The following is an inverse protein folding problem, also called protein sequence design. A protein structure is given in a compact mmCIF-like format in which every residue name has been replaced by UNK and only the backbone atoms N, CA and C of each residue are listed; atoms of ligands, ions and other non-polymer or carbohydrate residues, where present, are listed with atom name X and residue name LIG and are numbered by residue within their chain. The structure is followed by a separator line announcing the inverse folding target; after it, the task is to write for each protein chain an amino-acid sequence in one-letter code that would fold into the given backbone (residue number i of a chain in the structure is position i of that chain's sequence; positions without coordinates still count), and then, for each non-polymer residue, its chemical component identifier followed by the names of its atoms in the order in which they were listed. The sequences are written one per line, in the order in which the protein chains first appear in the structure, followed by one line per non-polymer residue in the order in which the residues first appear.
data_IF_730216220455
#
_entry.id   IF_730216220455
#
_cell.length_a   1.000
_cell.length_b   1.000
_cell.length_c   1.000
_cell.angle_alpha   90.00
_cell.angle_beta   90.00
_cell.angle_gamma   90.00
#
_symmetry.space_group_name_H-M   'P 1'
#
loop_
_entity.id
_entity.type
_entity.pdbx_description
1 polymer ?
#
# COMPACT_ATOMS: atom_id res chain seq x y z
N UNK A 1 -58.94 -9.13 8.21
CA UNK A 1 -58.05 -8.11 6.91
C UNK A 1 -56.68 -9.16 6.97
N UNK A 2 -56.24 -10.40 6.68
CA UNK A 2 -55.35 -11.05 6.87
C UNK A 2 -54.31 -10.59 5.28
N UNK A 3 -53.34 -9.74 5.46
CA UNK A 3 -52.65 -9.36 4.03
C UNK A 3 -51.98 -10.19 3.83
N UNK A 4 -52.24 -10.90 2.26
CA UNK A 4 -51.50 -11.95 2.16
C UNK A 4 -49.98 -11.32 1.30
N UNK A 5 -49.41 -11.51 2.52
CA UNK A 5 -47.84 -11.28 1.95
C UNK A 5 -47.69 -12.47 1.03
N UNK A 6 -47.29 -11.83 -0.17
CA UNK A 6 -47.00 -12.55 -1.32
C UNK A 6 -45.67 -12.73 -0.90
N UNK A 7 -45.29 -14.71 -0.79
CA UNK A 7 -44.46 -15.22 -1.01
C UNK A 7 -43.38 -15.24 -2.02
N UNK A 8 -42.58 -14.30 -2.96
CA UNK A 8 -42.20 -14.14 -4.02
C UNK A 8 -40.97 -15.06 -4.21
N UNK A 9 -41.03 -16.38 -4.68
CA UNK A 9 -40.15 -17.12 -4.75
C UNK A 9 -38.62 -16.35 -5.73
N UNK A 10 -37.24 -16.49 -5.20
CA UNK A 10 -36.26 -15.95 -5.75
C UNK A 10 -35.87 -16.25 -7.05
N UNK A 11 -35.48 -15.42 -8.21
CA UNK A 11 -35.27 -15.11 -9.55
C UNK A 11 -34.19 -15.72 -9.70
N UNK A 12 -33.98 -17.53 -10.17
CA UNK A 12 -33.54 -18.23 -10.39
C UNK A 12 -31.80 -17.61 -11.11
N UNK A 13 -32.38 -16.35 -12.41
CA UNK A 13 -31.18 -15.66 -13.16
C UNK A 13 -30.87 -14.66 -12.31
N UNK A 14 -31.80 -14.02 -11.66
CA UNK A 14 -30.49 -13.11 -10.52
C UNK A 14 -29.92 -14.04 -9.12
N UNK A 15 -29.92 -14.97 -8.84
CA UNK A 15 -29.52 -16.20 -7.99
C UNK A 15 -28.56 -16.29 -8.59
N UNK A 16 -28.12 -16.54 -10.07
CA UNK A 16 -27.08 -16.97 -10.84
C UNK A 16 -26.22 -15.87 -10.91
N UNK A 17 -26.72 -14.94 -11.12
CA UNK A 17 -25.92 -13.16 -11.66
C UNK A 17 -25.05 -12.95 -10.40
N UNK A 18 -26.01 -12.87 -8.89
CA UNK A 18 -25.57 -12.67 -7.88
C UNK A 18 -24.17 -13.79 -7.55
N UNK A 19 -24.60 -14.77 -7.79
CA UNK A 19 -23.47 -16.13 -7.29
C UNK A 19 -22.00 -15.88 -7.98
N UNK A 20 -22.31 -15.66 -9.21
CA UNK A 20 -21.29 -15.41 -10.37
C UNK A 20 -20.51 -14.06 -10.17
N UNK A 21 -21.13 -13.15 -9.95
CA UNK A 21 -20.44 -11.70 -9.45
C UNK A 21 -19.99 -11.18 -8.15
N UNK A 22 -20.85 -11.87 -7.25
CA UNK A 22 -20.89 -11.46 -5.80
C UNK A 22 -21.17 -12.66 -4.89
N UNK A 23 -20.51 -13.78 -4.80
CA UNK A 23 -21.00 -14.79 -4.28
C UNK A 23 -21.68 -14.90 -2.83
N UNK A 24 -21.03 -13.90 -2.08
CA UNK A 24 -21.71 -13.96 -0.70
C UNK A 24 -23.24 -13.63 -0.48
N UNK A 25 -23.28 -12.52 -1.52
CA UNK A 25 -24.58 -11.73 -1.80
C UNK A 25 -25.62 -12.58 -3.01
N UNK A 26 -25.22 -13.46 -3.95
CA UNK A 26 -25.93 -14.66 -4.01
C UNK A 26 -26.33 -16.18 -3.58
N UNK A 27 -25.27 -16.29 -2.17
CA UNK A 27 -26.10 -16.93 -0.81
C UNK A 27 -27.27 -16.11 0.07
N UNK A 28 -27.29 -15.21 0.28
CA UNK A 28 -27.86 -14.05 0.80
C UNK A 28 -29.14 -13.95 -0.04
N UNK A 29 -29.29 -13.76 -1.18
CA UNK A 29 -30.40 -13.64 -2.15
C UNK A 29 -31.25 -14.65 -1.74
N UNK A 30 -30.79 -16.21 -1.93
CA UNK A 30 -31.48 -17.56 -2.00
C UNK A 30 -31.79 -18.23 0.11
N UNK A 31 -31.54 -16.83 0.74
CA UNK A 31 -31.90 -17.21 2.18
C UNK A 31 -30.59 -18.27 2.96
N UNK A 32 -29.67 -18.21 2.36
CA UNK A 32 -28.73 -19.01 3.16
C UNK A 32 -27.21 -18.32 3.54
N UNK A 33 -27.31 -17.92 4.59
CA UNK A 33 -26.31 -16.98 5.70
C UNK A 33 -25.25 -17.67 6.00
N UNK A 34 -25.11 -18.81 6.43
CA UNK A 34 -24.31 -19.53 6.82
C UNK A 34 -23.28 -20.39 5.63
N UNK A 35 -23.74 -20.42 4.38
CA UNK A 35 -23.24 -20.25 3.03
C UNK A 35 -22.51 -19.37 2.46
N UNK A 36 -23.07 -18.26 2.88
CA UNK A 36 -22.64 -16.85 2.47
C UNK A 36 -21.44 -16.61 3.01
N UNK A 37 -21.59 -16.89 4.31
CA UNK A 37 -19.98 -16.30 5.64
C UNK A 37 -19.02 -17.51 4.57
N UNK A 38 -19.35 -18.28 4.55
CA UNK A 38 -18.42 -19.50 3.70
C UNK A 38 -17.84 -18.72 2.57
N UNK A 39 -18.63 -18.48 1.89
CA UNK A 39 -17.96 -17.68 0.69
C UNK A 39 -17.15 -16.83 0.76
N UNK A 40 -17.77 -15.75 1.47
CA UNK A 40 -16.66 -14.84 2.15
C UNK A 40 -15.47 -14.61 2.57
N UNK A 41 -15.19 -16.12 3.22
CA UNK A 41 -14.09 -16.34 4.13
C UNK A 41 -12.76 -17.12 3.01
N UNK A 42 -13.71 -17.94 2.30
CA UNK A 42 -13.03 -18.32 0.86
C UNK A 42 -12.25 -17.35 0.10
N UNK A 43 -13.35 -16.43 -0.25
CA UNK A 43 -12.37 -15.61 -1.06
C UNK A 43 -11.71 -14.51 -0.22
N UNK A 44 -11.54 -14.09 0.79
CA UNK A 44 -10.89 -13.76 1.81
C UNK A 44 -9.35 -14.31 1.71
N UNK A 45 -9.48 -15.72 2.18
CA UNK A 45 -8.31 -16.68 1.72
C UNK A 45 -7.56 -17.08 0.39
N UNK A 46 -8.86 -17.19 -0.40
CA UNK A 46 -7.95 -17.05 -1.49
C UNK A 46 -7.25 -15.36 -2.46
N UNK A 47 -7.75 -14.26 -1.80
CA UNK A 47 -6.81 -12.73 -1.88
C UNK A 47 -5.60 -12.69 -1.00
N UNK A 48 -6.23 -13.28 0.05
CA UNK A 48 -4.63 -13.39 0.82
C UNK A 48 -3.43 -14.37 0.40
N UNK A 49 -4.00 -15.72 0.04
CA UNK A 49 -2.77 -16.42 -0.33
C UNK A 49 -2.16 -16.32 -2.29
N UNK A 50 -2.81 -15.48 -2.97
CA UNK A 50 -2.96 -14.78 -4.12
C UNK A 50 -1.60 -14.26 -4.46
N UNK A 51 -1.40 -13.50 -2.91
CA UNK A 51 -0.49 -12.19 -2.65
C UNK A 51 0.54 -13.02 -2.42
N UNK A 52 1.15 -14.31 -2.34
CA UNK A 52 2.25 -14.70 -1.99
C UNK A 52 2.46 -15.71 -3.19
N UNK A 53 1.04 -16.04 -3.59
CA UNK A 53 1.36 -16.76 -5.25
C UNK A 53 1.72 -16.09 -6.18
N UNK A 54 1.26 -14.54 -6.50
CA UNK A 54 1.65 -13.91 -7.59
C UNK A 54 2.89 -13.61 -7.99
N UNK A 55 4.21 -14.02 -7.34
CA UNK A 55 4.90 -14.19 -7.99
C UNK A 55 5.92 -15.34 -8.57
N UNK A 56 5.35 -16.37 -8.59
CA UNK A 56 5.31 -17.27 -9.34
C UNK A 56 4.26 -17.41 -10.45
N UNK A 57 2.64 -17.40 -10.40
CA UNK A 57 1.69 -17.14 -11.09
C UNK A 57 0.57 -15.99 -11.04
N UNK A 58 0.71 -15.26 -11.57
CA UNK A 58 -0.32 -14.30 -11.18
C UNK A 58 -1.80 -14.14 -11.60
N UNK A 59 -2.44 -15.43 -12.08
CA UNK A 59 -3.63 -15.73 -12.70
C UNK A 59 -3.99 -16.85 -11.75
N UNK A 60 -3.16 -17.44 -10.68
CA UNK A 60 -3.97 -18.68 -9.59
C UNK A 60 -4.61 -17.88 -9.01
N UNK A 61 -4.63 -16.73 -8.22
CA UNK A 61 -5.17 -16.13 -7.20
C UNK A 61 -6.95 -16.14 -8.06
N UNK A 62 -6.85 -15.31 -9.46
CA UNK A 62 -8.34 -15.07 -10.35
C UNK A 62 -8.76 -16.33 -10.71
N UNK A 63 -7.81 -16.84 -10.79
CA UNK A 63 -8.62 -18.82 -11.38
C UNK A 63 -9.55 -19.23 -10.42
N UNK A 64 -8.69 -19.42 -8.94
CA UNK A 64 -9.17 -19.54 -8.31
C UNK A 64 -10.48 -18.87 -7.75
N UNK A 65 -10.62 -17.67 -7.41
CA UNK A 65 -11.93 -17.13 -7.75
C UNK A 65 -13.13 -17.48 -8.45
N UNK A 66 -12.57 -17.71 -9.83
CA UNK A 66 -13.64 -17.48 -10.59
C UNK A 66 -13.81 -19.17 -10.49
N UNK A 67 -13.31 -20.36 -10.07
CA UNK A 67 -14.16 -20.85 -9.83
C UNK A 67 -15.13 -21.36 -8.43
N UNK A 68 -14.51 -20.74 -7.49
CA UNK A 68 -15.73 -20.32 -6.52
C UNK A 68 -17.01 -19.80 -6.69
N UNK A 69 -16.46 -18.64 -7.68
CA UNK A 69 -18.06 -17.70 -7.94
C UNK A 69 -18.92 -19.18 -9.12
N UNK A 70 -18.06 -19.73 -9.87
CA UNK A 70 -18.82 -20.51 -10.86
C UNK A 70 -19.64 -21.84 -9.97
N UNK A 71 -18.54 -22.00 -8.71
CA UNK A 71 -19.87 -23.26 -8.09
C UNK A 71 -20.63 -22.56 -6.91
N UNK A 72 -20.47 -21.18 -6.90
CA UNK A 72 -21.34 -20.37 -6.12
C UNK A 72 -22.65 -20.24 -6.87
N UNK A 73 -22.32 -19.77 -8.10
CA UNK A 73 -23.81 -19.47 -8.94
C UNK A 73 -24.73 -20.70 -9.17
N UNK A 74 -23.75 -22.08 -9.61
CA UNK A 74 -24.66 -23.34 -9.67
C UNK A 74 -25.30 -23.84 -8.27
N UNK A 75 -24.83 -23.51 -7.37
CA UNK A 75 -25.45 -23.56 -5.60
C UNK A 75 -26.83 -22.84 -5.93
N UNK A 76 -26.21 -21.18 -6.21
CA UNK A 76 -27.58 -20.54 -5.81
C UNK A 76 -28.41 -20.85 -6.96
N UNK A 77 -28.16 -21.25 -8.15
CA UNK A 77 -29.48 -21.78 -8.67
C UNK A 77 -30.07 -23.16 -8.39
N UNK A 78 -29.62 -23.98 -7.62
CA UNK A 78 -29.89 -25.22 -7.18
C UNK A 78 -30.80 -24.35 -5.81
N UNK A 79 -30.70 -23.80 -4.88
CA UNK A 79 -31.29 -23.29 -4.07
C UNK A 79 -32.56 -22.81 -4.21
N UNK A 80 -32.22 -21.35 -5.26
CA UNK A 80 -33.49 -20.96 -5.84
C UNK A 80 -34.45 -21.72 -6.82
N UNK A 81 -34.49 -22.84 -7.39
CA UNK A 81 -34.97 -23.67 -7.96
C UNK A 81 -35.90 -24.78 -7.03
N UNK A 82 -35.39 -25.19 -6.00
CA UNK A 82 -35.93 -26.30 -5.16
C UNK A 82 -36.13 -25.03 -3.56
N UNK A 83 -36.19 -23.77 -3.42
CA UNK A 83 -37.07 -23.15 -2.82
C UNK A 83 -38.26 -23.48 -2.27
N UNK A 84 -38.09 -24.13 -1.08
CA UNK A 84 -39.43 -24.21 -0.04
C UNK A 84 -40.43 -22.60 -0.16
N UNK A 85 -41.55 -22.34 -0.17
CA UNK A 85 -42.40 -21.38 0.54
C UNK A 85 -41.96 -20.92 1.55
N UNK A 86 -41.07 -20.19 2.30
CA UNK A 86 -40.30 -20.15 3.59
C UNK A 86 -40.51 -18.42 3.46
N UNK A 87 -40.63 -17.75 4.74
CA UNK A 87 -40.93 -16.34 4.60
C UNK A 87 -39.15 -15.94 4.18
N UNK A 88 -38.83 -15.03 2.94
CA UNK A 88 -37.15 -14.61 3.00
C UNK A 88 -37.50 -13.74 3.87
N UNK A 89 -35.94 -13.59 4.62
CA UNK A 89 -35.24 -12.61 5.49
C UNK A 89 -35.17 -11.58 4.44
N UNK A 90 -35.43 -10.43 5.59
CA UNK A 90 -35.07 -8.65 4.83
C UNK A 90 -33.64 -8.79 4.32
N UNK A 91 -32.57 -9.35 4.70
CA UNK A 91 -31.45 -9.32 4.15
C UNK A 91 -31.21 -10.24 2.60
N UNK A 92 -32.73 -10.65 1.86
CA UNK A 92 -32.75 -11.79 1.28
C UNK A 92 -33.48 -11.36 0.08
N UNK A 93 -33.95 -10.17 0.64
CA UNK A 93 -34.63 -8.87 -0.02
C UNK A 93 -34.33 -8.09 -1.08
N UNK A 94 -34.76 -7.08 -2.20
CA UNK A 94 -33.56 -6.80 -3.03
C UNK A 94 -33.14 -5.44 -1.76
N UNK A 95 -34.51 -4.42 -1.09
CA UNK A 95 -33.77 -3.68 -0.63
C UNK A 95 -33.04 -3.71 0.48
N UNK A 96 -33.38 -4.92 1.47
CA UNK A 96 -32.60 -5.36 2.12
C UNK A 96 -31.00 -6.20 1.70
N UNK A 97 -30.99 -6.57 0.45
CA UNK A 97 -30.01 -7.07 -0.17
C UNK A 97 -28.41 -5.96 0.10
N UNK A 98 -29.06 -5.06 -1.28
CA UNK A 98 -28.56 -3.47 -1.28
C UNK A 98 -27.89 -3.28 0.23
N UNK A 99 -29.05 -2.99 0.66
CA UNK A 99 -28.22 -2.44 2.28
C UNK A 99 -27.04 -3.24 2.67
N UNK A 100 -27.00 -4.25 2.38
CA UNK A 100 -26.41 -5.30 3.19
C UNK A 100 -24.77 -5.41 2.28
N UNK A 101 -25.19 -4.96 0.75
CA UNK A 101 -24.31 -5.21 -0.24
C UNK A 101 -22.83 -3.69 0.00
N UNK A 102 -23.84 -2.36 0.68
CA UNK A 102 -23.70 -1.23 0.74
C UNK A 102 -22.96 -1.01 1.92
N UNK A 103 -23.39 -1.70 2.97
CA UNK A 103 -22.42 -1.40 4.37
C UNK A 103 -21.41 -2.41 4.01
N UNK A 104 -21.47 -3.21 3.59
CA UNK A 104 -19.83 -4.32 3.51
C UNK A 104 -19.10 -3.60 2.24
N UNK A 105 -19.67 -2.94 1.39
CA UNK A 105 -19.10 -2.21 0.74
C UNK A 105 -17.87 -0.85 1.22
N UNK A 106 -19.09 -0.27 2.04
CA UNK A 106 -18.88 1.02 2.74
C UNK A 106 -17.37 0.48 3.97
N UNK A 107 -17.73 -0.67 4.89
CA UNK A 107 -16.56 -1.07 5.30
C UNK A 107 -15.46 -1.36 4.60
N UNK A 108 -15.34 -1.79 3.58
CA UNK A 108 -14.30 -2.49 2.73
C UNK A 108 -13.33 -1.27 2.52
N UNK A 109 -14.31 -0.28 2.17
CA UNK A 109 -13.83 1.12 1.73
C UNK A 109 -12.84 2.18 2.92
N UNK A 110 -13.90 1.99 3.68
CA UNK A 110 -13.38 2.83 5.16
C UNK A 110 -11.78 1.80 5.65
N UNK A 111 -11.83 0.76 5.74
CA UNK A 111 -10.51 0.18 5.63
C UNK A 111 -9.44 0.47 4.85
N UNK A 112 -9.71 0.92 3.61
CA UNK A 112 -8.89 0.83 2.47
C UNK A 112 -8.36 2.31 2.75
N UNK A 113 -9.57 3.47 2.74
CA UNK A 113 -9.52 4.72 2.78
C UNK A 113 -8.48 5.00 4.38
N UNK A 114 -8.73 4.37 5.70
CA UNK A 114 -8.35 4.68 7.05
C UNK A 114 -7.43 4.10 7.60
N UNK A 115 -7.44 2.54 7.35
CA UNK A 115 -6.62 1.61 8.05
C UNK A 115 -5.17 1.29 7.00
N UNK A 116 -5.59 0.67 5.55
CA UNK A 116 -4.79 -0.10 5.32
C UNK A 116 -4.82 -0.10 3.53
N UNK A 117 -3.72 0.01 3.00
CA UNK A 117 -4.17 0.03 1.53
C UNK A 117 -2.77 -0.46 0.47
N UNK A 118 -2.77 -1.31 -0.13
CA UNK A 118 -2.16 -2.08 -1.09
C UNK A 118 -1.45 -1.01 -1.78
N UNK A 119 -0.47 -0.50 -2.10
CA UNK A 119 0.26 0.22 -2.76
C UNK A 119 1.59 -0.65 -4.12
N UNK A 120 1.08 -0.26 -5.59
CA UNK A 120 2.42 -0.84 -6.33
C UNK A 120 3.57 -0.51 -6.60
N UNK A 121 4.46 -0.52 -6.24
CA UNK A 121 6.04 0.03 -6.22
C UNK A 121 6.78 -0.53 -7.80
N UNK A 122 6.81 0.37 -8.59
CA UNK A 122 7.63 0.01 -9.84
C UNK A 122 8.80 0.59 -9.78
N UNK A 123 9.21 1.18 -8.89
CA UNK A 123 10.65 1.97 -8.81
C UNK A 123 11.86 0.84 -8.90
N UNK A 124 12.91 1.75 -9.06
CA UNK A 124 14.30 0.83 -8.86
C UNK A 124 14.60 1.56 -7.59
N UNK A 125 14.17 2.82 -7.05
CA UNK A 125 14.77 3.79 -6.25
C UNK A 125 15.32 3.22 -4.84
N UNK A 126 14.35 1.78 -4.35
CA UNK A 126 14.30 1.35 -3.22
C UNK A 126 15.21 0.21 -2.70
N UNK A 127 15.98 -0.16 -4.24
CA UNK A 127 16.33 -1.25 -4.14
C UNK A 127 17.87 -1.49 -2.83
N UNK A 128 17.97 -2.08 -2.29
CA UNK A 128 17.55 -3.92 -2.58
C UNK A 128 16.24 -3.91 -1.96
N UNK A 129 15.24 -3.07 -1.09
CA UNK A 129 14.53 -3.20 0.11
C UNK A 129 13.35 -3.10 -0.67
N UNK A 130 13.37 -2.90 -1.87
CA UNK A 130 11.60 -3.35 -2.63
C UNK A 130 12.27 -3.31 -3.89
N UNK A 131 11.87 -4.26 -4.42
CA UNK A 131 12.10 -4.81 -5.54
C UNK A 131 11.27 -4.02 -6.70
N UNK A 132 11.12 -3.03 -7.98
CA UNK A 132 10.57 -3.14 -8.45
C UNK A 132 9.20 -4.09 -9.05
N UNK A 133 7.59 -3.51 -9.13
CA UNK A 133 6.86 -4.46 -8.96
C UNK A 133 6.20 -4.93 -7.46
N UNK A 134 6.95 -4.80 -6.72
CA UNK A 134 6.58 -5.27 -5.23
C UNK A 134 5.18 -4.63 -4.82
N UNK A 135 4.08 -4.94 -3.98
CA UNK A 135 3.22 -4.94 -3.58
C UNK A 135 3.85 -4.31 -1.94
N UNK A 136 3.02 -2.71 -1.63
CA UNK A 136 3.67 -2.30 -0.51
C UNK A 136 1.97 -2.31 0.56
N UNK A 137 2.01 -3.15 1.48
CA UNK A 137 1.07 -2.72 2.94
C UNK A 137 1.40 -1.47 3.35
N UNK A 138 0.47 -0.74 3.29
CA UNK A 138 0.65 0.84 4.29
C UNK A 138 -0.33 1.08 5.22
N UNK A 139 0.29 0.90 6.22
CA UNK A 139 -0.51 1.20 7.58
C UNK A 139 -0.91 3.21 7.36
N UNK A 140 -2.21 3.62 7.22
CA UNK A 140 -2.66 5.05 7.51
C UNK A 140 -3.29 5.58 8.20
N UNK A 141 -3.83 4.74 9.30
CA UNK A 141 -4.23 5.33 10.92
C UNK A 141 -3.19 5.99 11.65
N UNK A 142 -3.40 7.01 11.90
CA UNK A 142 -2.62 8.32 12.91
C UNK A 142 -1.75 8.84 11.68
N UNK A 143 -1.41 8.74 10.47
CA UNK A 143 -0.69 9.43 9.58
C UNK A 143 -1.57 11.03 9.03
N UNK A 144 -2.58 11.05 8.65
CA UNK A 144 -3.76 12.33 8.86
C UNK A 144 -4.01 12.44 6.95
N UNK A 145 -3.39 11.73 5.81
CA UNK A 145 -4.09 11.51 4.92
C UNK A 145 -4.70 10.89 4.38
N UNK A 146 -5.69 10.43 4.34
CA UNK A 146 -7.06 9.69 3.97
C UNK A 146 -7.86 10.07 3.11
N UNK A 147 -7.16 8.78 2.20
CA UNK A 147 -7.62 8.85 0.61
C UNK A 147 -7.36 7.66 0.05
N UNK A 148 -7.96 7.27 -1.18
CA UNK A 148 -7.60 6.52 -1.89
C UNK A 148 -8.41 6.77 -3.80
N UNK A 149 -7.62 6.19 -4.51
CA UNK A 149 -7.93 6.36 -5.48
C UNK A 149 -8.08 7.45 -6.33
N UNK A 150 -6.82 8.59 -6.02
CA UNK A 150 -6.48 9.98 -5.78
C UNK A 150 -8.09 10.48 -5.42
N UNK A 151 -9.18 10.19 -4.79
CA UNK A 151 -10.09 10.78 -3.99
C UNK A 151 -9.40 11.34 -2.54
N UNK A 152 -9.58 12.17 -2.18
CA UNK A 152 -9.48 12.33 -0.82
C UNK A 152 -10.76 12.41 0.27
N UNK A 153 -10.14 11.93 1.42
CA UNK A 153 -11.98 11.84 2.12
C UNK A 153 -11.28 12.74 3.49
N UNK A 154 -10.23 12.73 4.11
CA UNK A 154 -9.86 13.59 5.32
C UNK A 154 -8.70 13.65 5.40
N UNK A 155 -8.36 15.41 6.10
CA UNK A 155 -6.81 15.29 6.42
C UNK A 155 -6.69 15.57 8.07
N UNK A 156 -5.84 15.00 8.67
CA UNK A 156 -5.81 15.30 10.21
C UNK A 156 -4.03 15.51 10.22
N UNK A 157 -3.65 16.05 11.18
CA UNK A 157 -2.63 16.12 12.56
C UNK A 157 -1.82 14.76 11.92
N UNK A 158 -0.58 14.57 11.83
CA UNK A 158 -0.09 13.30 12.09
C UNK A 158 -0.36 12.77 13.85
N UNK A 159 -0.82 11.68 14.07
CA UNK A 159 -0.73 11.09 15.39
C UNK A 159 0.48 9.75 15.72
N UNK A 160 0.58 9.37 14.88
CA UNK A 160 1.47 7.92 14.96
C UNK A 160 2.97 8.59 14.59
N UNK A 161 3.58 7.64 15.35
CA UNK A 161 5.14 7.98 15.85
C UNK A 161 5.48 7.28 14.44
N UNK A 162 6.69 8.84 13.32
CA UNK A 162 7.47 8.33 11.88
C UNK A 162 8.65 7.77 12.83
N UNK A 163 9.21 7.17 13.03
CA UNK A 163 10.75 6.85 13.35
C UNK A 163 11.64 6.79 12.07
N UNK A 164 13.30 7.13 12.69
CA UNK A 164 14.33 7.32 11.03
C UNK A 164 14.59 5.68 11.09
N UNK A 165 14.47 5.35 9.98
CA UNK A 165 14.69 4.26 9.06
C UNK A 165 13.15 3.87 8.62
N UNK A 166 12.29 4.02 9.07
CA UNK A 166 10.64 3.60 8.38
C UNK A 166 10.42 4.48 7.09
N UNK A 167 10.36 3.28 6.38
CA UNK A 167 9.45 3.18 4.58
C UNK A 167 8.36 4.42 5.01
N UNK A 168 8.41 4.95 3.81
CA UNK A 168 6.80 5.58 4.06
C UNK A 168 6.18 6.21 2.70
N UNK A 169 5.40 6.00 2.54
CA UNK A 169 4.56 6.53 1.26
C UNK A 169 3.83 8.12 1.27
N UNK A 170 4.03 8.87 0.76
CA UNK A 170 3.81 9.85 0.79
C UNK A 170 3.58 11.00 -0.74
N UNK A 171 2.77 11.88 -0.90
CA UNK A 171 2.55 12.53 -1.84
C UNK A 171 3.49 13.43 -2.29
N UNK A 172 4.49 13.33 -3.07
CA UNK A 172 5.18 14.29 -3.97
C UNK A 172 5.47 15.73 -3.81
N UNK A 173 6.03 16.29 -2.81
CA UNK A 173 5.71 17.68 -2.24
C UNK A 173 5.75 18.55 -3.85
N UNK A 174 5.92 18.23 -5.10
CA UNK A 174 5.81 19.83 -6.23
C UNK A 174 4.75 18.85 -7.04
N UNK A 175 4.55 17.63 -7.19
CA UNK A 175 2.94 17.34 -7.58
C UNK A 175 2.60 15.78 -6.39
N UNK A 176 1.74 16.39 -5.79
CA UNK A 176 0.58 15.46 -4.90
C UNK A 176 -0.03 14.55 -5.67
N UNK A 177 -0.21 14.42 -6.49
CA UNK A 177 -0.90 13.64 -7.98
C UNK A 177 0.29 12.21 -7.64
N UNK A 178 1.37 12.49 -7.47
CA UNK A 178 2.63 11.53 -7.61
C UNK A 178 2.56 10.95 -5.93
N UNK A 179 2.65 9.24 -5.94
CA UNK A 179 3.10 8.67 -4.77
C UNK A 179 4.89 8.44 -5.06
N UNK A 180 5.27 8.93 -4.09
CA UNK A 180 6.72 8.50 -3.42
C UNK A 180 6.62 6.86 -2.55
N UNK A 181 7.64 6.30 -2.77
CA UNK A 181 8.17 5.73 -1.50
C UNK A 181 9.83 5.69 -1.14
N UNK A 182 10.28 6.08 0.19
CA UNK A 182 11.22 6.41 0.45
C UNK A 182 11.64 6.15 1.91
N UNK A 183 12.78 6.20 2.16
CA UNK A 183 13.06 6.16 4.19
C UNK A 183 13.05 7.29 4.40
N UNK A 184 12.69 7.23 5.74
CA UNK A 184 12.56 8.27 6.70
C UNK A 184 14.69 8.49 7.28
N UNK A 185 15.60 9.70 7.00
CA UNK A 185 16.72 9.38 7.64
C UNK A 185 16.33 10.95 8.14
N UNK A 186 15.94 12.03 8.10
CA UNK A 186 15.95 12.79 9.55
C UNK A 186 14.51 13.15 9.67
N UNK A 187 14.58 13.43 11.28
CA UNK A 187 13.21 13.79 11.86
C UNK A 187 13.10 15.84 11.89
N UNK A 188 12.17 15.86 11.89
CA UNK A 188 12.12 17.40 12.59
C UNK A 188 12.96 17.68 13.19
N UNK A 189 14.00 19.35 13.17
CA UNK A 189 14.82 19.71 14.10
C UNK A 189 16.57 18.43 13.67
N UNK A 190 16.43 17.56 13.01
CA UNK A 190 17.82 16.90 12.64
C UNK A 190 18.37 18.20 11.79
N UNK A 191 19.85 17.84 12.09
CA UNK A 191 20.69 17.87 10.72
C UNK A 191 21.25 16.35 9.92
N UNK A 192 20.85 16.46 8.54
CA UNK A 192 21.75 15.68 8.08
C UNK A 192 22.46 15.71 6.77
N UNK A 193 23.53 15.19 6.71
CA UNK A 193 24.49 15.41 5.56
C UNK A 193 25.15 14.32 4.84
N UNK A 194 24.89 14.29 3.58
CA UNK A 194 25.08 13.14 2.53
C UNK A 194 26.77 13.90 2.00
N UNK A 195 27.93 13.56 2.45
CA UNK A 195 29.25 14.04 1.68
C UNK A 195 30.16 12.67 1.29
N UNK A 196 30.40 12.40 0.41
CA UNK A 196 31.24 11.55 -0.07
C UNK A 196 30.44 10.41 -0.09
N UNK A 197 29.63 10.08 -0.38
CA UNK A 197 28.47 8.60 -0.43
C UNK A 197 28.03 8.27 1.11
N UNK A 198 28.89 8.99 2.04
CA UNK A 198 28.89 8.55 3.61
C UNK A 198 27.28 9.54 4.27
N UNK A 199 26.27 9.29 5.10
CA UNK A 199 25.09 9.85 6.15
C UNK A 199 26.09 10.17 7.14
N UNK A 200 25.22 11.26 7.65
CA UNK A 200 25.73 12.06 8.88
C UNK A 200 24.49 12.25 9.24
N UNK A 201 23.95 12.19 10.31
CA UNK A 201 22.88 13.02 11.19
C UNK A 201 23.15 13.20 12.54
N UNK A 202 22.81 14.39 12.62
CA UNK A 202 23.09 15.56 13.78
C UNK A 202 24.83 14.80 14.09
N UNK A 203 25.52 15.10 13.20
CA UNK A 203 27.07 15.58 13.18
C UNK A 203 27.82 14.38 13.47
N UNK A 204 27.11 13.23 13.85
CA UNK A 204 27.49 11.63 13.74
C UNK A 204 27.61 10.80 12.65
N UNK A 205 28.18 10.74 11.82
CA UNK A 205 28.64 9.39 10.75
C UNK A 205 27.44 8.11 10.96
N UNK A 206 26.73 7.78 10.60
CA UNK A 206 25.70 6.84 10.43
C UNK A 206 27.12 5.88 10.19
N UNK A 207 26.87 4.16 10.84
CA UNK A 207 28.16 3.48 10.66
C UNK A 207 27.17 2.56 9.35
N UNK A 208 28.24 2.18 8.78
CA UNK A 208 28.04 1.18 7.33
C UNK A 208 28.92 0.29 7.25
N UNK A 209 28.96 -0.44 6.68
CA UNK A 209 29.46 -2.05 6.60
C UNK A 209 29.61 -2.68 5.26
N UNK A 210 30.33 -2.61 4.78
CA UNK A 210 29.51 -3.66 3.14
C UNK A 210 29.84 -5.13 3.47
N UNK A 211 28.64 -5.34 2.92
CA UNK A 211 27.92 -7.26 3.25
C UNK A 211 27.88 -7.92 1.72
N UNK A 212 28.42 -7.30 0.38
CA UNK A 212 28.58 -7.92 -1.08
C UNK A 212 27.80 -6.93 -1.73
N UNK A 213 27.70 -8.06 -2.79
CA UNK A 213 27.76 -7.07 -3.93
C UNK A 213 25.88 -7.65 -4.26
N UNK A 214 24.55 -6.85 -4.77
CA UNK A 214 23.61 -6.68 -5.22
C UNK A 214 23.48 -7.27 -6.58
N UNK A 215 22.90 -8.40 -6.88
CA UNK A 215 22.80 -8.62 -8.28
C UNK A 215 21.60 -8.61 -8.65
N UNK A 216 21.31 -8.00 -9.83
CA UNK A 216 20.27 -8.01 -10.04
C UNK A 216 19.39 -8.58 -11.11
N UNK A 217 18.48 -9.46 -11.54
CA UNK A 217 18.24 -10.97 -12.79
C UNK A 217 18.38 -9.98 -14.03
N UNK A 218 18.21 -8.60 -14.34
CA UNK A 218 18.41 -8.35 -15.04
C UNK A 218 19.20 -7.41 -15.46
N UNK A 219 20.03 -7.38 -15.38
CA UNK A 219 21.82 -6.48 -15.27
C UNK A 219 23.05 -7.25 -15.26
N UNK A 220 24.10 -7.27 -16.02
CA UNK A 220 25.33 -7.83 -16.05
C UNK A 220 25.68 -6.81 -14.97
N UNK A 221 26.46 -7.44 -13.68
CA UNK A 221 27.28 -6.78 -12.56
C UNK A 221 26.44 -6.85 -11.13
N UNK A 222 27.41 -6.50 -10.80
CA UNK A 222 26.50 -5.92 -9.30
C UNK A 222 26.48 -4.78 -8.54
N UNK A 223 25.68 -4.39 -7.89
CA UNK A 223 26.22 -3.23 -7.31
C UNK A 223 26.37 -3.42 -5.64
N UNK A 224 27.28 -2.76 -5.35
CA UNK A 224 27.79 -2.82 -3.73
C UNK A 224 26.56 -2.11 -2.91
N UNK A 225 26.85 -3.22 -2.16
CA UNK A 225 25.80 -3.27 -1.23
C UNK A 225 26.16 -3.06 0.43
N UNK A 226 25.58 -2.30 1.37
CA UNK A 226 25.92 -1.89 2.49
C UNK A 226 25.06 -1.68 3.21
N UNK A 227 25.34 -2.28 4.33
CA UNK A 227 24.35 -2.04 5.97
C UNK A 227 24.37 -0.49 6.43
N UNK A 228 23.34 0.09 6.58
CA UNK A 228 23.36 1.17 7.80
C UNK A 228 22.59 1.43 8.33
N UNK A 229 23.32 1.46 9.48
CA UNK A 229 22.82 1.69 10.63
C UNK A 229 22.91 3.09 11.78
N UNK A 230 21.95 3.65 11.43
CA UNK A 230 21.18 4.85 12.56
C UNK A 230 20.36 4.85 13.80
N UNK A 231 21.13 4.26 14.92
CA UNK A 231 20.62 4.06 15.74
C UNK A 231 20.50 2.69 15.88
N UNK A 232 19.28 1.96 16.58
CA UNK A 232 19.23 0.76 16.35
C UNK A 232 18.78 -0.09 15.58
N UNK A 233 18.25 0.86 14.03
CA UNK A 233 17.83 0.17 13.29
C UNK A 233 19.37 -0.15 12.22
N UNK A 234 18.56 -1.15 11.25
CA UNK A 234 19.69 -1.62 10.06
C UNK A 234 19.09 -1.63 8.94
N UNK A 235 19.27 -1.28 7.73
CA UNK A 235 18.66 -1.32 6.26
C UNK A 235 19.85 -1.52 5.53
N UNK A 236 19.77 -2.35 4.02
CA UNK A 236 20.51 -2.45 3.31
C UNK A 236 20.42 -0.94 2.66
N UNK A 237 21.77 -0.54 1.86
CA UNK A 237 21.54 -0.01 0.77
C UNK A 237 22.59 -0.43 -0.68
N UNK A 238 22.38 0.46 -1.78
CA UNK A 238 22.94 0.01 -2.61
C UNK A 238 24.11 1.66 -2.79
N UNK A 239 25.40 1.63 -3.46
CA UNK A 239 26.09 2.78 -3.50
C UNK A 239 26.90 2.44 -4.35
N UNK A 240 26.78 3.41 -5.64
CA UNK A 240 27.78 2.38 -7.08
C UNK A 240 28.65 3.45 -6.76
N UNK A 241 30.17 3.36 -6.91
CA UNK A 241 31.37 3.61 -6.28
C UNK A 241 31.85 4.50 -7.80
N UNK A 242 31.29 4.26 -8.95
CA UNK A 242 31.47 4.97 -10.41
C UNK A 242 30.74 5.82 -10.85
N UNK A 243 29.62 5.92 -9.70
CA UNK A 243 28.59 6.99 -10.03
C UNK A 243 28.85 8.51 -10.55
N UNK A 244 28.38 9.28 -10.92
CA UNK A 244 28.84 10.48 -11.09
C UNK A 244 28.60 11.42 -9.58
N UNK A 245 29.58 12.68 -9.92
CA UNK A 245 29.53 13.24 -8.57
C UNK A 245 28.24 14.02 -8.47
N UNK A 246 27.99 14.17 -6.90
CA UNK A 246 26.55 14.97 -6.28
C UNK A 246 26.73 15.96 -7.43
N UNK A 247 24.84 15.97 -7.85
CA UNK A 247 24.69 17.10 -8.43
C UNK A 247 23.31 17.39 -7.65
N UNK A 248 23.70 19.18 -7.34
CA UNK A 248 23.15 19.64 -6.79
C UNK A 248 21.54 19.67 -7.51
N UNK A 249 20.53 20.17 -6.70
CA UNK A 249 18.99 20.49 -7.53
C UNK A 249 18.73 21.51 -8.33
N UNK A 250 18.16 21.34 -9.65
CA UNK A 250 18.15 22.17 -10.74
C UNK A 250 16.90 22.97 -10.34
N UNK A 251 16.44 23.54 -9.36
CA UNK A 251 14.75 23.92 -9.10
C UNK A 251 15.22 24.14 -7.42
N UNK A 252 14.72 25.72 -7.15
CA UNK A 252 14.18 25.69 -5.68
C UNK A 252 13.38 25.06 -5.53
N UNK A 253 13.42 24.79 -3.78
CA UNK A 253 12.28 24.16 -3.17
C UNK A 253 11.84 24.79 -1.92
N UNK A 254 11.18 24.76 -0.89
CA UNK A 254 10.62 25.29 -0.14
C UNK A 254 11.94 24.86 1.26
N UNK A 255 12.36 26.05 1.95
CA UNK A 255 13.16 25.61 2.77
C UNK A 255 14.76 25.75 2.43
N UNK A 256 14.96 26.13 1.39
CA UNK A 256 16.54 25.51 0.44
C UNK A 256 17.88 26.08 1.02
N UNK A 257 17.23 27.02 1.84
CA UNK A 257 18.23 28.13 2.57
C UNK A 257 18.56 27.52 3.88
N UNK A 258 18.26 26.34 4.17
CA UNK A 258 18.52 25.38 5.30
C UNK A 258 19.39 24.13 5.08
N UNK A 259 19.79 24.42 3.48
CA UNK A 259 20.51 23.20 2.45
C UNK A 259 21.97 24.28 2.17
N UNK A 260 22.76 23.53 2.92
CA UNK A 260 24.06 23.92 2.00
C UNK A 260 24.53 22.68 1.08
N UNK A 261 24.81 22.88 -0.18
CA UNK A 261 25.44 22.12 -1.60
C UNK A 261 27.02 22.40 -1.80
N UNK A 262 27.35 21.69 -2.47
CA UNK A 262 28.96 21.41 -2.17
C UNK A 262 29.14 20.65 -3.62
N UNK A 263 30.55 20.62 -4.07
CA UNK A 263 30.59 19.81 -5.14
C UNK A 263 30.83 18.31 -4.57
N UNK A 264 30.38 17.71 -3.39
CA UNK A 264 31.13 16.81 -2.46
C UNK A 264 29.56 16.14 -1.78
N UNK A 265 28.55 17.03 -1.76
CA UNK A 265 26.83 16.52 -1.70
C UNK A 265 26.37 17.84 -0.51
N UNK A 266 25.41 17.33 0.08
CA UNK A 266 24.91 18.49 0.92
C UNK A 266 24.69 18.50 2.16
N UNK A 267 24.26 19.17 3.07
CA UNK A 267 23.94 19.27 4.52
C UNK A 267 22.89 20.38 4.76
N UNK A 268 21.66 19.58 5.03
CA UNK A 268 20.73 20.37 5.85
C UNK A 268 20.05 20.15 7.01
N UNK A 269 19.06 21.36 7.62
CA UNK A 269 18.58 21.60 8.71
C UNK A 269 17.44 20.89 8.50
N UNK A 270 16.46 20.01 8.83
CA UNK A 270 15.27 19.34 8.51
C UNK A 270 14.45 20.34 9.25
N UNK A 271 13.35 20.91 8.69
CA UNK A 271 12.61 22.07 8.77
C UNK A 271 11.57 21.05 10.11
N UNK A 272 10.89 21.84 11.13
CA UNK A 272 9.22 21.42 12.30
C UNK A 272 8.65 21.09 11.06
N UNK A 273 7.65 20.18 11.56
CA UNK A 273 6.64 19.28 10.83
C UNK A 273 7.09 18.63 9.09
N UNK A 274 8.61 18.76 9.14
CA UNK A 274 9.23 18.20 7.74
C UNK A 274 10.01 16.92 8.21
N UNK A 275 9.61 16.00 7.10
CA UNK A 275 11.02 14.99 7.51
C UNK A 275 12.29 14.99 6.16
N UNK A 276 13.26 14.55 6.08
CA UNK A 276 14.22 14.39 5.06
C UNK A 276 14.07 12.61 5.28
N UNK A 277 14.29 12.20 3.50
CA UNK A 277 13.97 10.97 3.18
C UNK A 277 15.01 11.08 2.06
N UNK A 278 15.35 9.35 2.34
CA UNK A 278 16.46 9.17 1.19
C UNK A 278 15.95 7.47 0.43
N UNK A 279 16.21 7.38 -0.98
CA UNK A 279 16.32 6.28 -1.57
C UNK A 279 17.44 5.39 -1.07
N UNK A 280 17.04 3.89 -0.74
CA UNK A 280 18.02 3.14 -0.50
C UNK A 280 18.67 2.58 -1.42
N UNK A 281 18.27 2.86 -2.64
CA UNK A 281 19.53 2.68 -3.98
C UNK A 281 19.60 4.54 -3.88
N UNK A 282 20.50 4.71 -3.60
CA UNK A 282 21.71 5.96 -3.34
C UNK A 282 22.12 6.50 -4.26
N UNK A 283 22.38 5.93 -5.88
CA UNK A 283 22.77 6.52 -6.86
C UNK A 283 21.66 6.60 -7.97
N UNK A 284 20.75 6.20 -7.56
CA UNK A 284 19.60 5.98 -8.39
C UNK A 284 18.37 6.04 -7.98
N UNK A 285 18.01 7.70 -7.04
CA UNK A 285 17.16 8.03 -6.61
C UNK A 285 16.93 9.26 -6.91
N UNK A 286 15.99 9.98 -6.68
CA UNK A 286 15.28 10.96 -7.03
C UNK A 286 14.72 11.15 -5.20
N UNK A 287 15.22 12.46 -4.51
CA UNK A 287 14.98 12.07 -3.26
C UNK A 287 15.18 13.80 -2.39
N UNK A 288 14.85 13.53 -1.03
CA UNK A 288 15.15 14.88 -0.44
C UNK A 288 16.84 15.79 -1.14
N UNK A 289 17.72 14.75 -1.41
CA UNK A 289 18.74 15.58 -1.85
C UNK A 289 18.94 15.93 -2.87
N UNK A 290 17.69 16.55 -3.80
CA UNK A 290 16.92 17.04 -4.84
C UNK A 290 16.06 17.95 -4.97
N UNK A 291 15.34 17.80 -4.28
CA UNK A 291 13.83 18.41 -4.11
C UNK A 291 13.63 18.47 -2.62
N UNK A 292 14.42 18.93 -2.01
CA UNK A 292 14.37 19.11 -0.29
C UNK A 292 13.32 17.89 0.63
N UNK A 293 12.44 18.88 1.29
CA UNK A 293 11.91 17.81 2.46
C UNK A 293 10.48 17.64 2.14
N UNK A 294 9.99 16.46 2.95
CA UNK A 294 8.49 16.31 2.78
C UNK A 294 7.71 16.65 3.93
N UNK A 295 6.15 17.35 3.55
CA UNK A 295 5.47 18.28 4.92
C UNK A 295 4.73 17.00 5.21
N UNK A 296 5.16 16.92 6.63
CA UNK A 296 4.02 15.63 7.66
C UNK A 296 2.88 15.71 6.69
N UNK A 297 1.79 16.25 6.37
CA UNK A 297 0.89 16.22 5.81
C UNK A 297 0.52 15.80 4.47
N UNK A 298 1.76 15.14 3.90
CA UNK A 298 2.00 14.64 2.69
C UNK A 298 2.20 13.51 2.95
N UNK A 299 2.40 12.45 4.08
CA UNK A 299 2.63 11.38 4.24
C UNK A 299 1.24 11.00 4.35
N UNK A 300 1.46 9.48 3.56
CA UNK A 300 -0.08 9.04 3.52
C UNK A 300 0.14 7.85 4.33
N UNK A 301 1.35 7.34 4.76
CA UNK A 301 2.00 6.43 5.77
C UNK A 301 2.76 5.43 5.34
N UNK A 302 2.62 4.16 6.35
CA UNK A 302 3.99 3.61 7.16
C UNK A 302 3.91 2.26 6.12
N UNK A 303 5.17 2.04 5.35
CA UNK A 303 5.44 0.70 4.81
C UNK A 303 5.29 -0.56 6.06
N UNK A 304 4.40 -1.70 6.26
CA UNK A 304 4.51 -2.04 7.49
C UNK A 304 4.93 -3.69 6.52
N UNK A 305 4.76 -4.11 5.43
CA UNK A 305 4.63 -5.02 4.67
C UNK A 305 5.30 -5.06 3.32
N UNK A 306 6.25 -5.73 2.49
CA UNK A 306 6.98 -5.72 1.29
C UNK A 306 6.65 -7.06 0.95
N UNK A 307 5.68 -6.94 -0.36
CA UNK A 307 5.22 -8.74 -0.29
C UNK A 307 5.95 -8.44 -2.22
N UNK A 308 6.58 -9.72 -2.89
CA UNK A 308 6.90 -9.57 -3.76
C UNK A 308 6.13 -9.70 -4.94
#
# INVERSE_FOLDING_TARGET
MESTETYRKPSRRVAVALGLFLPPAGMLYVARPGRAAIYLVLLVVIAAASVFVARENQWAGGAAAALVAIICAVQAYRFARDFREVKRPWYGRGPGLLFVIAVFAGLALGVRVFLVEPFRFPSASMLPSIEPGARLIVMKWGYGNYGTYEIRFARAAISSEVSRGDIVVFEYPEDRAVLFAKRIVGLPGDRVAYFNRRLWVNDQEVPRTRIGDYVRKDRVGGSPQYLERPGEREYPVLIETEAAAFVPPAKAFPFQERCTYTREGVSCGVPDGHYFVMGDNRDNSADSRNWGFVPAGNIVGKVQYILP
#
